data_IF_643631778712
#
_entry.id   IF_643631778712
#
_cell.length_a   1.000
_cell.length_b   1.000
_cell.length_c   1.000
_cell.angle_alpha   90.00
_cell.angle_beta   90.00
_cell.angle_gamma   90.00
#
_symmetry.space_group_name_H-M   'P 1'
#
loop_
_entity.id
_entity.type
_entity.pdbx_description
1 polymer ?
#
# COMPACT_ATOMS: atom_id res chain seq x y z
N UNK A 1 8.33 7.44 -1.04
CA UNK A 1 7.97 6.54 -1.86
C UNK A 1 7.63 5.18 -1.31
N UNK A 2 6.86 4.65 -0.86
CA UNK A 2 6.54 3.10 -0.50
C UNK A 2 5.93 2.13 -2.21
N UNK A 3 6.70 1.03 -2.02
CA UNK A 3 6.21 -0.09 -3.13
C UNK A 3 5.27 -1.21 -2.82
N UNK A 4 4.47 -1.46 -3.18
CA UNK A 4 3.98 -3.05 -2.83
C UNK A 4 3.76 -3.84 -4.17
N UNK A 5 4.75 -4.74 -3.84
CA UNK A 5 4.88 -5.64 -5.21
C UNK A 5 4.85 -7.01 -4.23
N UNK A 6 4.64 -7.88 -5.60
CA UNK A 6 4.69 -9.21 -4.74
C UNK A 6 5.97 -9.99 -5.03
N UNK A 7 7.03 -9.48 -5.59
CA UNK A 7 8.25 -9.46 -5.80
C UNK A 7 9.17 -8.32 -5.70
N UNK A 8 10.36 -8.81 -5.52
CA UNK A 8 11.56 -7.09 -5.13
C UNK A 8 11.78 -6.92 -6.46
N UNK A 9 11.35 -5.89 -7.16
CA UNK A 9 11.48 -5.30 -8.55
C UNK A 9 12.98 -4.16 -8.16
N UNK A 10 13.41 -4.14 -9.22
CA UNK A 10 14.75 -2.98 -9.10
C UNK A 10 14.22 -1.68 -8.28
N UNK A 11 13.01 -1.53 -8.90
CA UNK A 11 12.48 -0.37 -8.43
C UNK A 11 11.94 -0.20 -6.97
N UNK A 12 11.32 -1.18 -6.04
CA UNK A 12 11.22 -1.50 -4.91
C UNK A 12 12.88 -1.52 -4.13
N UNK A 13 14.03 -1.68 -4.88
CA UNK A 13 15.12 -1.20 -3.96
C UNK A 13 15.26 0.50 -3.88
N UNK A 14 14.83 1.13 -4.34
CA UNK A 14 14.77 2.53 -4.34
C UNK A 14 13.51 2.60 -3.57
N UNK A 15 12.73 2.38 -3.09
CA UNK A 15 12.08 2.71 -2.05
C UNK A 15 12.43 2.69 -0.92
N UNK A 16 11.92 3.61 -0.07
CA UNK A 16 12.10 3.37 1.44
C UNK A 16 11.01 2.13 2.35
N UNK A 17 10.28 1.71 1.88
CA UNK A 17 9.58 0.80 1.95
C UNK A 17 8.73 -0.37 1.13
N UNK A 18 9.41 -1.03 0.82
CA UNK A 18 8.82 -2.10 0.20
C UNK A 18 7.99 -3.26 0.91
N UNK A 19 6.57 -3.26 0.73
CA UNK A 19 5.60 -4.21 1.14
C UNK A 19 5.47 -5.21 -0.22
N UNK A 20 5.36 -6.88 0.57
CA UNK A 20 5.39 -7.97 -0.04
C UNK A 20 3.48 -8.52 0.14
N UNK A 21 3.29 -8.46 -0.94
CA UNK A 21 1.81 -9.18 -0.96
C UNK A 21 1.19 -10.34 -1.85
N UNK A 22 0.22 -10.48 -1.47
CA UNK A 22 -0.05 -11.58 -2.00
C UNK A 22 -0.18 -11.38 -3.89
N UNK A 23 -0.01 -11.64 -5.29
CA UNK A 23 -0.66 -11.52 -6.28
C UNK A 23 -2.12 -11.21 -6.53
N UNK A 24 -2.31 -10.59 -7.13
CA UNK A 24 -3.66 -10.43 -7.25
C UNK A 24 -4.43 -10.12 -5.78
N UNK A 25 -4.08 -9.47 -5.13
CA UNK A 25 -4.35 -8.36 -3.74
C UNK A 25 -4.25 -7.06 -3.38
N UNK A 26 -3.83 -6.70 -4.44
CA UNK A 26 -3.31 -4.99 -4.38
C UNK A 26 -4.79 -4.28 -4.47
N UNK A 27 -5.74 -5.14 -4.38
CA UNK A 27 -7.10 -4.17 -4.64
C UNK A 27 -7.64 -4.23 -3.38
N UNK A 28 -7.39 -5.43 -2.98
CA UNK A 28 -8.05 -5.99 -1.22
C UNK A 28 -6.84 -5.16 -0.37
N UNK A 29 -5.80 -4.97 -0.52
CA UNK A 29 -4.67 -3.90 0.11
C UNK A 29 -5.15 -2.38 0.33
N UNK A 30 -5.41 -2.15 -0.99
CA UNK A 30 -6.13 0.04 -1.34
C UNK A 30 -7.19 -0.39 -0.34
N UNK A 31 -7.91 -1.06 -0.31
CA UNK A 31 -9.49 -1.02 0.40
C UNK A 31 -9.19 -1.03 1.84
N UNK A 32 -8.14 -2.28 2.13
CA UNK A 32 -7.60 -1.96 3.30
C UNK A 32 -7.30 -0.66 3.85
N UNK A 33 -6.57 0.15 3.04
CA UNK A 33 -5.65 1.40 3.29
C UNK A 33 -7.21 2.32 3.66
N UNK A 34 -8.06 2.50 2.59
CA UNK A 34 -8.88 3.24 2.57
C UNK A 34 -9.90 2.88 4.56
N UNK A 35 -10.04 1.72 4.26
CA UNK A 35 -10.92 1.58 5.52
C UNK A 35 -10.06 2.36 6.91
N UNK A 36 -8.84 1.63 6.51
CA UNK A 36 -7.61 2.06 8.00
C UNK A 36 -7.94 3.65 8.13
N UNK A 37 -8.06 4.45 6.80
CA UNK A 37 -7.76 5.72 6.87
C UNK A 37 -9.25 6.45 7.68
N UNK A 38 -10.59 5.70 6.76
CA UNK A 38 -11.87 5.92 7.65
C UNK A 38 -11.54 5.87 9.05
N UNK A 39 -11.32 4.65 9.40
CA UNK A 39 -11.51 3.92 11.03
C UNK A 39 -10.19 5.22 11.95
N UNK A 40 -9.80 5.83 11.29
CA UNK A 40 -8.64 6.71 11.83
C UNK A 40 -8.60 7.82 11.75
N UNK A 41 -9.72 8.42 10.91
CA UNK A 41 -10.26 9.73 10.67
C UNK A 41 -9.41 10.29 9.98
N UNK A 42 -8.22 9.98 9.05
CA UNK A 42 -7.42 10.23 8.48
C UNK A 42 -7.95 10.46 6.77
N UNK A 43 -8.69 11.08 6.40
CA UNK A 43 -9.48 11.53 5.67
C UNK A 43 -8.92 13.57 5.64
N UNK A 44 -8.63 13.89 4.52
CA UNK A 44 -9.14 15.03 4.25
C UNK A 44 -10.62 15.75 4.47
N UNK A 45 -11.13 16.39 5.67
CA UNK A 45 -12.41 16.98 6.01
C UNK A 45 -11.74 18.54 5.30
N UNK A 46 -12.60 18.92 4.21
CA UNK A 46 -12.52 19.51 3.56
C UNK A 46 -14.14 20.74 4.03
#
# INVERSE_FOLDING_TARGET
MALVDPRFSKTASKAWKWVSIKPATEAAFALAMVRWAIENERYVRT
#
